data_IF_180946632587
#
_entry.id   IF_180946632587
#
_cell.length_a   1.000
_cell.length_b   1.000
_cell.length_c   1.000
_cell.angle_alpha   90.00
_cell.angle_beta   90.00
_cell.angle_gamma   90.00
#
_symmetry.space_group_name_H-M   'P 1'
#
loop_
_entity.id
_entity.type
_entity.pdbx_description
1 polymer ?
#
# COMPACT_ATOMS: atom_id res chain seq x y z
N UNK A 1 10.52 12.75 12.09
CA UNK A 1 9.35 12.80 11.13
C UNK A 1 9.10 14.10 10.90
N UNK A 2 8.63 15.39 12.06
CA UNK A 2 8.67 16.23 12.34
C UNK A 2 9.29 17.10 10.41
N UNK A 3 10.61 16.72 10.71
CA UNK A 3 11.47 17.79 9.84
C UNK A 3 11.13 17.09 8.09
N UNK A 4 10.63 16.09 7.64
CA UNK A 4 10.17 15.19 6.90
C UNK A 4 8.50 15.81 6.03
N UNK A 5 7.29 16.19 7.37
CA UNK A 5 6.13 16.25 7.44
C UNK A 5 5.67 16.88 6.14
N UNK A 6 5.95 18.26 6.15
CA UNK A 6 5.15 18.86 5.69
C UNK A 6 6.00 18.73 3.55
N UNK A 7 7.24 18.73 3.69
CA UNK A 7 8.19 18.52 2.46
C UNK A 7 7.94 17.28 1.74
N UNK A 8 7.60 16.20 2.07
CA UNK A 8 8.06 14.88 1.87
C UNK A 8 6.88 13.93 2.10
N UNK A 9 6.43 14.00 3.73
CA UNK A 9 5.56 12.90 4.07
C UNK A 9 4.15 13.25 3.66
N UNK A 10 3.36 14.37 4.16
CA UNK A 10 2.40 15.18 3.76
C UNK A 10 2.05 14.68 2.40
N UNK A 11 2.80 15.68 0.95
CA UNK A 11 2.55 15.29 -0.10
C UNK A 11 2.36 13.35 -0.81
N UNK A 12 3.13 13.36 0.13
CA UNK A 12 3.09 11.52 -0.54
C UNK A 12 1.76 10.60 0.19
N UNK A 13 1.36 11.13 1.11
CA UNK A 13 0.09 10.07 2.07
C UNK A 13 -0.99 10.80 2.58
N UNK A 14 -0.86 12.24 2.42
CA UNK A 14 -2.48 12.94 2.72
C UNK A 14 -3.40 11.69 2.01
N UNK A 15 -3.63 11.05 1.26
CA UNK A 15 -4.76 10.40 0.64
C UNK A 15 -5.11 9.49 1.94
N UNK A 16 -4.49 9.40 2.60
CA UNK A 16 -4.41 8.85 4.31
C UNK A 16 -6.10 9.21 4.98
N UNK A 17 -5.79 11.03 4.99
CA UNK A 17 -6.81 11.36 5.17
C UNK A 17 -8.12 11.83 4.54
N UNK A 18 -7.30 11.70 2.99
CA UNK A 18 -8.63 12.25 2.01
C UNK A 18 -9.80 10.87 2.04
N UNK A 19 -9.11 9.22 2.03
CA UNK A 19 -9.79 8.38 1.60
C UNK A 19 -10.89 7.79 2.92
N UNK A 20 -10.44 8.32 4.32
CA UNK A 20 -11.31 8.47 5.64
C UNK A 20 -12.53 9.75 5.53
N UNK A 21 -12.09 10.26 5.01
CA UNK A 21 -13.49 11.61 4.50
C UNK A 21 -14.41 11.02 3.42
N UNK A 22 -13.53 10.51 2.12
CA UNK A 22 -14.33 10.04 1.34
C UNK A 22 -15.44 8.73 1.75
N UNK A 23 -15.24 8.26 2.34
CA UNK A 23 -15.33 6.84 3.48
C UNK A 23 -16.55 7.43 4.00
N UNK A 24 -16.33 8.61 5.17
CA UNK A 24 -17.50 8.81 6.20
C UNK A 24 -18.07 10.10 5.46
N UNK A 25 -18.39 10.29 4.28
CA UNK A 25 -19.45 11.12 3.54
C UNK A 25 -20.11 10.03 2.85
N UNK A 26 -19.86 8.99 2.43
CA UNK A 26 -20.41 7.93 1.10
C UNK A 26 -21.11 7.11 1.98
N UNK A 27 -20.70 6.51 2.98
CA UNK A 27 -21.06 5.17 3.33
C UNK A 27 -22.71 5.60 3.87
N UNK A 28 -23.22 4.72 4.03
CA UNK A 28 -24.52 4.44 4.11
C UNK A 28 -25.12 2.89 4.31
N UNK A 29 -25.61 2.32 5.43
CA UNK A 29 -25.63 1.00 5.50
C UNK A 29 -27.03 0.67 4.95
N UNK A 30 -27.99 1.37 4.91
CA UNK A 30 -29.15 1.52 4.78
C UNK A 30 -29.35 2.14 3.44
N UNK A 31 -28.45 2.19 2.38
CA UNK A 31 -28.80 2.96 0.66
C UNK A 31 -29.14 1.52 -0.04
N UNK A 32 -30.24 1.98 -0.77
CA UNK A 32 -31.21 1.05 -1.86
C UNK A 32 -30.11 0.37 -2.75
N UNK A 33 -29.33 1.14 -3.47
CA UNK A 33 -28.27 0.52 -3.99
C UNK A 33 -26.80 0.38 -3.54
N UNK A 34 -26.65 -0.52 -2.43
CA UNK A 34 -25.26 -0.81 -1.57
C UNK A 34 -24.66 -1.19 -2.14
N UNK A 35 -24.19 -1.60 -3.63
CA UNK A 35 -22.77 -2.00 -4.29
C UNK A 35 -22.36 -0.63 -4.81
N UNK A 36 -23.09 0.12 -5.12
CA UNK A 36 -22.88 1.51 -5.74
C UNK A 36 -22.04 2.42 -4.30
N UNK A 37 -22.84 2.48 -3.32
CA UNK A 37 -22.91 3.35 -2.38
C UNK A 37 -21.31 2.99 -1.37
N UNK A 38 -20.91 1.53 -1.95
CA UNK A 38 -19.56 1.04 -1.46
C UNK A 38 -19.13 1.05 -1.82
N UNK A 39 -18.73 1.04 -3.78
CA UNK A 39 -18.10 1.57 -4.68
C UNK A 39 -17.63 2.93 -4.11
N UNK A 40 -18.74 3.92 -4.19
CA UNK A 40 -18.38 5.03 -3.91
C UNK A 40 -17.22 5.54 -2.43
N UNK A 41 -17.54 5.26 -1.28
CA UNK A 41 -17.13 4.89 -0.22
C UNK A 41 -15.54 4.61 -0.31
N UNK A 42 -15.53 3.51 -0.98
CA UNK A 42 -14.32 2.99 -1.35
C UNK A 42 -13.10 4.06 -2.55
N UNK A 43 -13.78 4.59 -2.93
CA UNK A 43 -13.62 5.39 -4.09
C UNK A 43 -11.56 6.00 -3.83
N UNK A 44 -11.71 6.74 -3.08
CA UNK A 44 -10.11 7.20 -2.66
C UNK A 44 -8.99 6.24 -1.96
N UNK A 45 -9.55 4.90 -1.89
CA UNK A 45 -8.78 4.10 -0.96
C UNK A 45 -7.82 3.74 -1.96
N UNK A 46 -7.35 3.62 -3.16
CA UNK A 46 -6.09 3.59 -3.70
C UNK A 46 -5.16 2.71 -3.43
N UNK A 47 -4.10 2.88 -2.94
CA UNK A 47 -2.81 2.26 -2.57
C UNK A 47 -3.24 1.45 -1.21
N UNK A 48 -4.16 1.69 -0.59
CA UNK A 48 -4.54 0.92 0.87
C UNK A 48 -5.71 -0.15 0.31
N UNK A 49 -6.35 -0.55 -0.29
CA UNK A 49 -6.72 -1.68 -1.17
C UNK A 49 -6.83 -2.07 -2.91
N UNK A 50 -6.03 -1.69 -3.11
CA UNK A 50 -5.12 -1.97 -4.46
C UNK A 50 -3.73 -2.07 -4.48
N UNK A 51 -3.16 -3.31 -5.27
CA UNK A 51 -1.57 -3.37 -5.80
C UNK A 51 -2.07 -4.16 -6.84
N UNK A 52 -0.33 -4.24 -6.93
CA UNK A 52 -0.01 -4.80 -8.38
C UNK A 52 -0.87 -6.44 -8.54
N UNK A 53 -1.17 -6.91 -7.38
CA UNK A 53 -1.91 -8.30 -7.51
C UNK A 53 -2.53 -8.39 -6.49
N UNK A 54 -3.16 -7.35 -5.47
CA UNK A 54 -3.76 -7.47 -4.85
C UNK A 54 -4.81 -6.22 -4.44
N UNK A 55 -6.60 -7.37 -4.56
CA UNK A 55 -7.40 -5.89 -5.53
C UNK A 55 -8.93 -5.92 -4.18
N UNK A 56 -8.71 -6.18 -3.07
CA UNK A 56 -9.69 -5.97 -1.90
C UNK A 56 -11.24 -5.18 -2.32
N UNK A 57 -10.29 -3.95 -2.66
CA UNK A 57 -11.78 -2.88 -3.14
C UNK A 57 -12.36 -3.81 -3.91
N UNK A 58 -11.91 -3.63 -5.39
CA UNK A 58 -12.57 -4.30 -6.27
C UNK A 58 -13.36 -5.20 -6.14
N UNK A 59 -12.91 -6.56 -5.70
CA UNK A 59 -13.16 -7.91 -5.34
C UNK A 59 -14.65 -7.83 -4.25
N UNK A 60 -14.41 -6.96 -3.22
CA UNK A 60 -16.06 -7.06 -2.75
C UNK A 60 -16.76 -6.08 -2.82
N UNK A 61 -16.54 -4.75 -4.21
CA UNK A 61 -17.69 -4.40 -4.52
C UNK A 61 -18.42 -5.37 -5.42
N UNK A 62 -17.16 -6.09 -6.13
CA UNK A 62 -18.24 -7.29 -7.45
C UNK A 62 -18.72 -7.90 -6.34
N UNK A 63 -18.44 -8.69 -5.20
CA UNK A 63 -19.31 -9.46 -4.61
C UNK A 63 -20.64 -8.80 -4.15
N UNK A 64 -20.54 -7.30 -3.75
CA UNK A 64 -22.17 -6.13 -3.30
C UNK A 64 -22.48 -6.54 -4.87
N UNK A 65 -22.26 -6.47 -5.98
CA UNK A 65 -23.07 -6.47 -6.87
C UNK A 65 -23.85 -7.94 -7.29
N UNK A 66 -23.41 -8.84 -6.61
CA UNK A 66 -24.04 -9.86 -6.75
C UNK A 66 -24.45 -10.29 -5.71
N UNK A 67 -24.47 -10.21 -4.79
CA UNK A 67 -24.93 -10.96 -3.45
C UNK A 67 -24.92 -9.05 -2.34
N UNK A 68 -25.86 -8.21 -2.81
CA UNK A 68 -25.44 -7.01 -1.92
C UNK A 68 -26.11 -7.58 -0.69
N UNK A 69 -27.14 -8.18 -0.34
CA UNK A 69 -27.30 -7.97 1.24
C UNK A 69 -26.40 -9.63 2.18
N UNK A 70 -25.35 -10.21 1.58
CA UNK A 70 -25.04 -10.96 1.92
C UNK A 70 -23.64 -9.73 2.19
N UNK A 71 -23.16 -9.31 1.36
CA UNK A 71 -22.14 -8.09 1.77
C UNK A 71 -22.28 -7.09 2.53
N UNK A 72 -23.35 -6.51 2.61
CA UNK A 72 -24.16 -5.48 3.87
C UNK A 72 -24.26 -5.86 4.95
N UNK A 73 -24.97 -7.64 5.27
CA UNK A 73 -24.86 -8.16 6.11
C UNK A 73 -23.43 -8.13 6.99
N UNK A 74 -22.40 -8.32 6.37
CA UNK A 74 -21.15 -8.68 6.50
C UNK A 74 -20.41 -7.40 7.14
N UNK A 75 -20.60 -6.21 6.62
CA UNK A 75 -20.06 -4.80 7.15
C UNK A 75 -21.05 -4.34 8.15
N UNK A 76 -22.52 -5.02 8.63
CA UNK A 76 -22.84 -4.77 9.62
C UNK A 76 -22.65 -5.55 11.06
N UNK A 77 -22.21 -6.76 11.13
CA UNK A 77 -21.29 -7.63 11.35
C UNK A 77 -20.19 -6.94 11.90
N UNK A 78 -18.82 -6.30 11.17
CA UNK A 78 -17.94 -6.20 11.02
C UNK A 78 -17.84 -5.05 11.86
N UNK A 79 -18.78 -3.87 11.96
CA UNK A 79 -18.71 -2.59 12.75
C UNK A 79 -19.72 -2.38 13.72
N UNK A 80 -20.22 -4.18 14.10
CA UNK A 80 -20.47 -4.50 15.75
C UNK A 80 -20.02 -3.99 16.60
N UNK A 81 -19.35 -2.83 16.97
CA UNK A 81 -18.93 -2.56 18.20
C UNK A 81 -18.89 -3.50 19.53
N UNK A 82 -20.12 -4.17 19.42
CA UNK A 82 -20.60 -5.32 21.02
C UNK A 82 -19.62 -6.28 21.02
N UNK A 83 -18.86 -6.76 19.30
CA UNK A 83 -18.57 -7.90 19.86
C UNK A 83 -16.84 -7.95 19.31
N UNK A 84 -16.27 -8.96 20.15
CA UNK A 84 -14.40 -8.67 19.95
C UNK A 84 -14.03 -8.58 18.54
N UNK A 85 -13.26 -7.37 18.23
CA UNK A 85 -12.56 -7.18 17.08
C UNK A 85 -11.82 -8.61 16.20
N UNK A 86 -11.36 -9.07 16.81
CA UNK A 86 -10.89 -10.52 16.42
C UNK A 86 -11.97 -11.65 15.54
N UNK A 87 -13.12 -12.04 16.41
CA UNK A 87 -14.05 -12.18 16.22
C UNK A 87 -15.04 -12.18 14.25
N UNK A 88 -14.98 -10.64 14.87
CA UNK A 88 -15.48 -10.14 13.71
C UNK A 88 -14.46 -10.05 12.24
N UNK A 89 -13.30 -10.04 12.78
CA UNK A 89 -12.59 -9.92 11.69
C UNK A 89 -12.31 -11.48 10.74
N UNK A 90 -12.26 -12.34 11.60
CA UNK A 90 -12.67 -13.82 11.26
C UNK A 90 -13.98 -14.44 10.38
N UNK A 91 -15.06 -13.85 11.23
CA UNK A 91 -16.50 -13.66 10.79
C UNK A 91 -16.51 -13.21 9.18
N UNK A 92 -15.53 -11.74 9.08
CA UNK A 92 -15.48 -11.44 7.63
C UNK A 92 -15.36 -11.73 6.78
N UNK A 93 -13.88 -12.56 7.05
CA UNK A 93 -13.01 -13.79 6.31
C UNK A 93 -13.45 -14.29 5.86
N UNK A 94 -13.88 -15.21 6.89
CA UNK A 94 -14.86 -16.73 6.60
C UNK A 94 -15.82 -16.69 6.02
N UNK A 95 -16.81 -15.41 6.02
CA UNK A 95 -17.50 -15.18 4.65
C UNK A 95 -17.46 -14.89 4.03
N UNK A 96 -16.03 -13.99 3.37
CA UNK A 96 -15.76 -14.26 1.98
C UNK A 96 -15.24 -15.25 1.70
N UNK A 97 -14.78 -16.35 2.32
CA UNK A 97 -14.13 -17.72 1.59
C UNK A 97 -15.37 -17.92 0.86
N UNK A 98 -16.41 -18.09 1.53
CA UNK A 98 -18.13 -18.74 1.18
C UNK A 98 -18.39 -17.95 -0.40
N UNK A 99 -18.44 -16.17 -0.12
CA UNK A 99 -18.56 -15.41 -1.45
C UNK A 99 -17.99 -15.85 -2.51
N UNK A 100 -16.24 -16.48 -2.17
CA UNK A 100 -15.33 -16.91 -3.58
C UNK A 100 -15.86 -17.96 -4.01
N UNK A 101 -16.48 -19.19 -2.97
CA UNK A 101 -16.63 -20.23 -3.62
C UNK A 101 -18.29 -20.48 -4.45
N UNK A 102 -18.95 -19.34 -3.93
CA UNK A 102 -20.08 -19.18 -5.01
C UNK A 102 -20.25 -18.64 -5.82
N UNK A 103 -19.24 -17.41 -6.04
CA UNK A 103 -20.06 -16.05 -6.78
C UNK A 103 -18.49 -15.82 -7.23
N UNK A 104 -16.87 -16.54 -7.27
CA UNK A 104 -15.64 -16.11 -7.61
C UNK A 104 -15.35 -16.26 -9.13
N UNK A 105 -15.95 -17.22 -9.73
CA UNK A 105 -16.22 -17.27 -11.37
C UNK A 105 -14.57 -17.56 -11.72
N UNK A 106 -13.88 -18.99 -11.43
CA UNK A 106 -12.26 -18.81 -11.28
C UNK A 106 -11.12 -18.20 -10.42
N UNK A 107 -11.86 -16.88 -9.92
CA UNK A 107 -10.77 -16.44 -9.31
C UNK A 107 -10.13 -17.11 -7.83
N UNK A 108 -8.80 -16.69 -8.09
CA UNK A 108 -7.92 -17.98 -7.26
C UNK A 108 -7.74 -17.53 -5.55
N UNK A 109 -8.75 -15.90 -5.15
CA UNK A 109 -8.83 -16.02 -4.09
C UNK A 109 -9.59 -14.05 -4.34
N UNK A 110 -10.20 -14.07 -2.48
CA UNK A 110 -11.14 -13.17 -2.07
C UNK A 110 -10.09 -12.03 -1.66
N UNK A 111 -8.70 -11.68 -1.86
CA UNK A 111 -8.76 -10.55 -1.11
C UNK A 111 -8.44 -9.92 0.12
N UNK A 112 -9.86 -10.44 0.88
CA UNK A 112 -10.15 -10.03 2.26
C UNK A 112 -9.21 -10.82 3.18
N UNK A 113 -8.14 -10.44 3.44
CA UNK A 113 -7.07 -10.73 4.47
C UNK A 113 -7.74 -9.70 5.71
N UNK A 114 -6.62 -9.82 6.98
CA UNK A 114 -6.69 -8.90 7.80
C UNK A 114 -6.62 -7.54 7.68
N UNK A 115 -5.23 -7.42 6.43
CA UNK A 115 -4.78 -5.76 6.30
C UNK A 115 -6.20 -5.30 5.72
N UNK A 116 -6.75 -5.99 4.66
CA UNK A 116 -8.34 -5.37 4.25
C UNK A 116 -9.37 -5.05 4.76
N UNK A 117 -9.59 -6.17 5.67
CA UNK A 117 -10.84 -5.83 7.23
C UNK A 117 -10.27 -4.46 8.07
N UNK A 118 -8.86 -4.86 8.73
CA UNK A 118 -8.81 -3.53 9.67
C UNK A 118 -8.30 -2.30 9.03
N UNK A 119 -8.63 -2.44 7.70
CA UNK A 119 -8.95 -1.37 6.47
C UNK A 119 -9.60 -0.16 6.47
N UNK A 120 -11.04 -1.43 6.48
CA UNK A 120 -12.43 -1.09 6.33
C UNK A 120 -12.79 -0.70 8.01
N UNK A 121 -12.31 -1.24 9.44
CA UNK A 121 -12.40 -0.79 9.93
C UNK A 121 -11.81 0.39 10.66
N UNK A 122 -11.03 0.70 10.29
CA UNK A 122 -10.07 2.29 10.45
C UNK A 122 -10.81 2.99 9.10
N UNK A 123 -11.86 2.94 8.18
CA UNK A 123 -12.23 3.62 7.51
C UNK A 123 -13.54 4.34 8.34
N UNK A 124 -13.74 3.18 9.09
CA UNK A 124 -15.31 3.27 9.67
C UNK A 124 -14.97 4.41 10.86
N UNK A 125 -14.45 3.71 11.94
CA UNK A 125 -13.48 3.96 12.85
C UNK A 125 -12.33 4.83 12.88
N UNK A 126 -12.18 5.45 12.15
CA UNK A 126 -10.81 6.58 12.07
C UNK A 126 -9.97 7.28 13.66
N UNK A 127 -10.76 6.90 14.74
CA UNK A 127 -10.49 7.47 16.18
C UNK A 127 -9.99 6.52 17.14
N UNK A 128 -10.48 5.07 16.44
CA UNK A 128 -10.10 3.92 17.26
C UNK A 128 -9.53 2.83 16.46
N UNK A 129 -9.17 2.43 15.47
CA UNK A 129 -9.04 1.65 14.03
C UNK A 129 -7.72 1.71 13.79
N UNK A 130 -6.45 1.40 13.41
CA UNK A 130 -5.45 1.17 12.54
C UNK A 130 -5.25 0.53 11.48
N UNK A 131 -4.77 0.84 9.98
CA UNK A 131 -4.61 -0.02 9.19
C UNK A 131 -3.48 -1.15 9.54
N UNK A 132 -3.64 -2.48 9.34
CA UNK A 132 -2.61 -3.46 9.68
C UNK A 132 -1.89 -3.84 8.56
N UNK A 133 -0.71 -3.99 8.81
CA UNK A 133 0.00 -4.94 7.84
C UNK A 133 1.78 -5.05 8.16
N UNK A 134 1.26 -6.45 8.44
CA UNK A 134 2.03 -7.73 9.32
C UNK A 134 4.08 -7.21 9.25
N UNK A 135 4.07 -7.06 7.67
CA UNK A 135 5.55 -6.38 8.00
C UNK A 135 6.06 -5.21 8.33
N UNK A 136 5.13 -4.05 8.76
CA UNK A 136 4.90 -3.01 8.96
C UNK A 136 5.12 -2.67 10.37
N UNK A 137 3.94 -3.44 11.00
CA UNK A 137 3.92 -3.52 12.34
C UNK A 137 5.00 -4.08 12.93
N UNK A 138 5.71 -5.34 12.45
CA UNK A 138 6.67 -6.49 12.73
C UNK A 138 7.86 -5.10 13.02
N UNK A 139 8.32 -4.40 11.96
CA UNK A 139 9.40 -3.50 11.64
C UNK A 139 9.16 -2.44 12.74
N UNK A 140 7.49 -1.56 13.06
CA UNK A 140 7.76 -0.62 14.10
C UNK A 140 7.77 -1.14 15.15
N UNK A 141 7.15 -2.22 16.01
CA UNK A 141 7.24 -3.18 17.21
C UNK A 141 9.53 -3.43 17.39
N UNK A 142 9.98 -3.69 16.17
CA UNK A 142 11.56 -3.98 16.52
C UNK A 142 12.43 -2.53 16.32
N UNK A 143 12.19 -1.99 15.94
CA UNK A 143 12.50 -0.46 15.95
C UNK A 143 11.99 0.34 17.27
N UNK A 144 11.28 0.09 17.56
CA UNK A 144 10.69 0.64 19.36
C UNK A 144 11.36 -0.26 20.13
N UNK A 145 11.63 -1.36 20.43
CA UNK A 145 12.25 -2.48 21.03
C UNK A 145 11.45 -2.71 21.85
N UNK A 146 9.85 -3.16 21.27
CA UNK A 146 8.73 -2.83 22.06
C UNK A 146 8.80 -4.41 22.48
N UNK A 147 7.82 -4.84 23.61
CA UNK A 147 7.26 -6.10 24.20
C UNK A 147 6.30 -7.32 23.52
N UNK A 148 5.88 -6.17 22.54
CA UNK A 148 4.45 -7.13 22.15
C UNK A 148 5.16 -7.54 20.59
N UNK A 149 4.68 -8.94 20.59
CA UNK A 149 5.05 -9.98 19.61
C UNK A 149 3.91 -10.15 18.92
N UNK A 150 4.88 -10.01 17.42
CA UNK A 150 4.15 -9.95 16.43
C UNK A 150 4.49 -11.40 15.59
N UNK A 151 3.94 -12.67 15.09
CA UNK A 151 4.41 -13.99 15.18
C UNK A 151 3.00 -14.47 14.13
N UNK A 152 4.01 -14.89 12.28
CA UNK A 152 3.23 -15.60 11.09
C UNK A 152 1.97 -16.46 11.65
N UNK A 153 1.14 -16.11 11.59
CA UNK A 153 0.13 -17.28 11.79
C UNK A 153 -0.84 -17.26 13.11
N UNK A 154 -0.55 -16.46 14.39
CA UNK A 154 -1.33 -15.73 15.07
C UNK A 154 -1.71 -14.53 15.42
N UNK A 155 -2.75 -14.62 14.09
CA UNK A 155 -3.76 -13.86 13.50
C UNK A 155 -4.46 -12.58 14.82
N UNK A 156 -5.06 -13.39 15.63
CA UNK A 156 -5.82 -12.73 16.82
C UNK A 156 -5.08 -11.78 17.78
N UNK A 157 -4.01 -12.69 18.39
CA UNK A 157 -2.50 -12.31 18.91
C UNK A 157 -2.43 -10.61 18.16
N UNK A 158 -1.96 -11.44 16.91
CA UNK A 158 -0.85 -9.90 16.09
C UNK A 158 -2.26 -8.99 16.32
N UNK A 159 -3.25 -9.06 16.10
CA UNK A 159 -4.68 -7.88 15.78
C UNK A 159 -4.34 -7.52 17.42
N UNK A 160 -4.54 -8.45 18.43
CA UNK A 160 -4.67 -7.34 19.84
C UNK A 160 -2.96 -6.57 19.77
N UNK A 161 -1.81 -6.76 20.16
CA UNK A 161 -0.63 -6.62 20.08
C UNK A 161 -0.24 -4.88 19.02
N UNK A 162 -0.98 -5.78 18.07
CA UNK A 162 -1.39 -4.23 17.00
C UNK A 162 -1.78 -3.48 17.34
N UNK A 163 -2.53 -3.14 18.01
CA UNK A 163 -3.98 -2.31 18.67
C UNK A 163 -2.88 -1.74 19.82
N UNK A 164 -2.28 -2.29 20.38
CA UNK A 164 -1.82 -2.11 21.93
C UNK A 164 -0.89 -0.94 21.25
N UNK A 165 0.19 -1.67 21.05
CA UNK A 165 1.36 -1.24 20.13
C UNK A 165 1.29 0.55 19.57
N UNK A 166 0.34 0.25 18.54
CA UNK A 166 -0.40 1.37 18.51
C UNK A 166 -1.35 2.74 18.76
N UNK A 167 -1.77 2.16 19.78
CA UNK A 167 -2.00 3.07 20.98
C UNK A 167 -1.49 3.34 21.91
N UNK A 168 -0.41 3.00 22.30
CA UNK A 168 0.99 3.75 22.83
C UNK A 168 1.77 4.43 22.17
N UNK A 169 1.81 4.24 20.73
CA UNK A 169 2.49 4.99 19.91
C UNK A 169 1.71 6.27 19.87
N UNK A 170 -0.04 6.06 19.52
CA UNK A 170 -0.65 7.41 19.69
C UNK A 170 -0.71 8.38 21.14
N UNK A 171 -0.73 7.74 22.25
CA UNK A 171 -0.69 8.25 23.58
C UNK A 171 0.48 9.40 23.27
N UNK A 172 1.59 8.57 22.87
CA UNK A 172 3.22 9.80 22.97
C UNK A 172 2.48 10.82 22.23
N UNK A 173 2.44 10.59 20.51
CA UNK A 173 1.92 11.93 19.74
C UNK A 173 0.73 12.41 20.48
N UNK A 174 -0.06 12.39 20.82
CA UNK A 174 -1.23 12.94 21.80
C UNK A 174 -0.79 14.06 22.74
N UNK A 175 0.55 14.12 22.78
CA UNK A 175 1.38 14.98 24.08
C UNK A 175 2.31 15.94 23.45
N UNK A 176 2.51 15.86 22.37
CA UNK A 176 3.43 16.59 21.20
C UNK A 176 2.51 17.89 20.02
N UNK A 177 2.33 18.97 20.98
CA UNK A 177 1.39 19.71 20.49
C UNK A 177 2.35 20.40 19.06
N UNK A 178 3.09 20.37 19.17
CA UNK A 178 4.03 20.80 17.51
C UNK A 178 3.29 20.38 16.66
N UNK A 179 3.84 18.70 16.74
CA UNK A 179 3.44 17.97 15.59
C UNK A 179 1.44 17.74 15.30
N UNK A 180 0.81 18.34 16.62
CA UNK A 180 -0.51 18.29 15.77
C UNK A 180 -1.16 19.41 15.12
N UNK A 181 -0.06 20.73 15.70
CA UNK A 181 -0.19 21.92 15.45
C UNK A 181 0.08 22.00 13.89
N UNK A 182 1.75 21.36 13.63
CA UNK A 182 1.69 20.60 12.00
C UNK A 182 0.47 20.42 11.37
N UNK A 183 0.06 18.53 12.14
CA UNK A 183 -0.88 18.43 11.42
C UNK A 183 -2.27 19.34 10.91
N UNK A 184 -2.49 20.06 11.56
CA UNK A 184 -3.90 21.37 11.67
C UNK A 184 -3.10 21.83 10.70
N UNK A 185 -2.13 22.53 10.20
CA UNK A 185 -1.84 23.74 9.52
C UNK A 185 -1.83 22.40 7.75
N UNK A 186 -1.47 21.64 7.61
CA UNK A 186 -1.78 20.75 6.10
C UNK A 186 -3.35 20.42 5.94
N UNK A 187 -3.69 20.02 7.25
CA UNK A 187 -5.37 19.86 6.53
C UNK A 187 -6.28 20.75 5.94
N UNK A 188 -6.89 19.81 4.82
CA UNK A 188 -7.34 20.95 4.04
C UNK A 188 -9.19 20.24 4.31
N UNK A 189 -9.96 21.28 3.48
CA UNK A 189 -11.47 20.47 3.47
C UNK A 189 -12.07 19.27 2.87
N UNK A 190 -10.83 18.37 2.08
CA UNK A 190 -10.98 17.06 1.76
C UNK A 190 -10.74 15.96 2.87
N UNK A 191 -9.72 16.35 4.00
CA UNK A 191 -9.22 15.49 4.57
C UNK A 191 -10.00 15.66 5.95
N UNK A 192 -10.10 14.09 6.57
CA UNK A 192 -11.06 14.22 8.06
C UNK A 192 -9.94 14.27 9.11
N UNK A 193 -10.16 15.24 9.73
CA UNK A 193 -9.94 15.88 11.07
C UNK A 193 -8.63 15.67 11.77
N UNK A 194 -8.99 13.93 12.11
CA UNK A 194 -8.29 13.15 12.82
C UNK A 194 -7.88 13.46 14.67
N UNK A 195 -8.98 13.83 15.03
CA UNK A 195 -9.46 14.47 16.20
C UNK A 195 -8.18 13.39 17.71
N UNK A 196 -8.10 12.34 16.95
CA UNK A 196 -7.70 11.40 18.10
C UNK A 196 -6.05 10.81 17.53
N UNK A 197 -5.46 11.27 16.00
CA UNK A 197 -4.14 11.10 15.67
C UNK A 197 -4.43 9.71 15.28
N UNK A 198 -4.85 8.55 14.99
CA UNK A 198 -5.29 7.74 14.79
C UNK A 198 -4.31 7.21 13.41
N UNK A 199 -4.86 8.27 12.58
CA UNK A 199 -4.60 8.50 10.96
C UNK A 199 -3.08 8.92 10.59
N UNK A 200 -2.76 9.89 11.83
CA UNK A 200 -1.13 10.23 11.95
C UNK A 200 -0.57 9.13 12.76
N UNK A 201 -1.10 8.34 13.69
CA UNK A 201 -0.17 6.98 14.14
C UNK A 201 0.09 6.09 13.30
N UNK A 202 -0.91 5.77 12.41
CA UNK A 202 -0.98 4.82 11.07
C UNK A 202 0.46 5.56 9.93
N UNK A 203 0.28 6.64 9.90
CA UNK A 203 1.61 7.10 9.01
C UNK A 203 2.77 7.75 9.50
N UNK A 204 2.84 7.87 11.48
CA UNK A 204 4.31 7.94 11.78
C UNK A 204 4.52 5.79 11.67
N UNK A 205 3.64 5.00 12.18
CA UNK A 205 3.97 3.59 12.14
C UNK A 205 5.02 3.23 10.69
N UNK A 206 4.39 4.05 9.32
CA UNK A 206 4.56 4.02 8.12
C UNK A 206 6.26 4.72 8.24
N UNK A 207 6.26 5.46 8.57
CA UNK A 207 7.87 6.51 8.61
C UNK A 207 8.99 5.50 9.33
N UNK A 208 8.57 4.96 10.72
CA UNK A 208 9.50 4.26 11.39
C UNK A 208 9.41 2.67 10.55
N UNK A 209 8.74 2.18 9.86
CA UNK A 209 9.14 0.75 9.23
C UNK A 209 9.94 1.18 8.17
N UNK A 210 10.23 2.32 7.64
CA UNK A 210 10.24 3.11 6.08
C UNK A 210 11.30 3.58 5.98
N UNK A 211 11.70 4.77 7.33
CA UNK A 211 12.81 5.72 7.52
C UNK A 211 13.18 5.79 8.43
N UNK A 212 13.15 5.51 9.62
CA UNK A 212 13.43 5.56 10.79
C UNK A 212 14.91 4.71 11.07
N UNK A 213 15.97 5.30 11.54
CA UNK A 213 17.47 4.68 11.83
C UNK A 213 18.16 4.37 10.45
N UNK A 214 17.38 4.69 8.84
CA UNK A 214 17.69 4.90 8.11
C UNK A 214 18.52 6.29 7.76
N UNK A 215 19.42 6.80 7.90
CA UNK A 215 19.82 8.16 7.54
C UNK A 215 19.41 8.41 5.95
N UNK A 216 19.07 9.45 6.06
CA UNK A 216 18.97 10.11 4.67
C UNK A 216 19.66 10.01 3.52
N UNK A 217 20.16 8.50 3.46
CA UNK A 217 20.35 8.03 2.14
C UNK A 217 18.90 8.71 1.02
N UNK A 218 19.59 9.64 0.56
CA UNK A 218 18.82 9.56 -0.72
C UNK A 218 19.35 8.57 -1.59
N UNK A 219 18.76 8.00 -2.53
CA UNK A 219 19.07 6.69 -3.36
C UNK A 219 19.91 6.30 -2.97
N UNK A 220 21.18 5.95 -2.73
CA UNK A 220 22.42 5.67 -3.01
C UNK A 220 22.42 4.49 -3.98
N UNK A 221 22.19 5.69 -4.88
CA UNK A 221 22.28 5.09 -6.64
C UNK A 221 23.42 4.34 -7.45
N UNK A 222 24.25 3.80 -6.21
CA UNK A 222 25.33 2.86 -6.05
C UNK A 222 25.12 1.43 -5.77
N UNK A 223 24.04 1.31 -5.10
CA UNK A 223 24.43 0.20 -3.85
C UNK A 223 22.88 -0.90 -4.13
N UNK A 224 21.91 -1.06 -5.23
CA UNK A 224 21.17 -1.70 -5.13
C UNK A 224 21.59 -3.23 -5.90
N UNK A 225 22.57 -2.69 -6.18
CA UNK A 225 23.70 -4.49 -7.09
C UNK A 225 25.07 -4.45 -6.20
N UNK A 226 25.61 -5.72 -6.32
CA UNK A 226 26.51 -6.29 -5.25
C UNK A 226 27.66 -4.96 -6.21
N UNK A 227 28.60 -4.48 -5.71
CA UNK A 227 29.83 -3.77 -5.69
C UNK A 227 30.20 -4.57 -6.54
N UNK A 228 30.46 -5.90 -6.54
CA UNK A 228 31.49 -6.85 -7.00
C UNK A 228 30.69 -7.57 -8.65
N UNK A 229 29.11 -7.21 -9.34
CA UNK A 229 28.73 -7.26 -9.88
C UNK A 229 29.14 -6.48 -11.21
N UNK A 230 29.33 -7.41 -12.14
CA UNK A 230 30.10 -7.20 -13.43
C UNK A 230 29.32 -7.91 -14.67
N UNK A 231 28.34 -7.34 -15.74
CA UNK A 231 28.06 -8.27 -16.17
C UNK A 231 28.79 -8.85 -17.75
N UNK A 232 30.39 -8.47 -17.42
CA UNK A 232 31.27 -8.91 -18.36
C UNK A 232 30.68 -8.47 -19.92
N UNK A 233 30.12 -7.95 -19.74
CA UNK A 233 29.69 -7.29 -21.48
C UNK A 233 31.11 -6.33 -21.84
N UNK A 234 30.90 -6.29 -22.93
CA UNK A 234 32.37 -4.74 -23.30
C UNK A 234 31.14 -3.94 -24.47
N UNK A 235 31.92 -2.68 -24.58
CA UNK A 235 30.98 -1.91 -25.55
C UNK A 235 30.38 -2.49 -26.67
N UNK A 236 31.32 -3.16 -26.98
CA UNK A 236 31.06 -3.94 -28.48
C UNK A 236 29.81 -4.72 -28.40
N UNK A 237 30.08 -5.40 -27.51
CA UNK A 237 28.67 -6.31 -27.53
C UNK A 237 27.53 -5.38 -26.81
N UNK A 238 27.37 -4.88 -25.81
CA UNK A 238 26.66 -3.74 -26.05
C UNK A 238 25.56 -2.78 -27.41
N UNK A 239 26.82 -2.46 -28.03
CA UNK A 239 26.50 -2.10 -29.46
C UNK A 239 25.80 -3.29 -30.42
N UNK A 240 26.36 -3.73 -30.54
CA UNK A 240 25.65 -5.52 -30.70
C UNK A 240 24.22 -5.63 -30.26
N UNK A 241 23.92 -5.83 -28.99
CA UNK A 241 22.70 -5.74 -28.11
C UNK A 241 21.74 -4.66 -28.98
N UNK A 242 21.77 -3.72 -28.99
CA UNK A 242 21.34 -2.44 -29.27
C UNK A 242 20.69 -2.38 -30.58
N UNK A 243 21.85 -3.08 -31.49
CA UNK A 243 20.99 -3.43 -33.25
C UNK A 243 20.62 -4.55 -33.03
N UNK A 244 20.10 -5.04 -32.19
CA UNK A 244 19.50 -6.38 -32.51
C UNK A 244 17.88 -6.26 -32.20
N UNK A 245 16.74 -6.17 -32.59
CA UNK A 245 15.65 -5.79 -33.09
C UNK A 245 14.77 -7.03 -31.64
N UNK A 246 15.21 -8.24 -31.33
CA UNK A 246 14.41 -8.93 -30.79
C UNK A 246 14.86 -8.91 -29.61
N UNK A 247 16.04 -7.89 -28.72
CA UNK A 247 16.61 -7.67 -27.81
C UNK A 247 15.88 -6.58 -27.05
N UNK A 248 16.58 -5.49 -28.34
CA UNK A 248 15.81 -4.10 -28.11
C UNK A 248 14.58 -3.60 -29.31
N UNK A 249 13.62 -3.61 -28.80
CA UNK A 249 12.64 -3.81 -29.55
C UNK A 249 11.92 -1.97 -29.03
N UNK A 250 11.29 -1.75 -29.81
CA UNK A 250 10.94 -0.18 -30.27
C UNK A 250 10.35 0.14 -28.57
N UNK A 251 9.54 -0.74 -28.07
CA UNK A 251 9.41 -0.53 -26.27
C UNK A 251 10.76 -0.03 -25.76
N UNK A 252 11.55 -1.24 -25.72
CA UNK A 252 12.57 -1.13 -24.83
C UNK A 252 13.41 0.03 -25.19
N UNK A 253 13.22 0.31 -26.60
CA UNK A 253 14.46 1.73 -27.03
C UNK A 253 14.12 3.07 -26.40
N UNK A 254 12.58 3.25 -26.71
CA UNK A 254 11.76 4.28 -25.85
C UNK A 254 12.13 4.46 -24.53
N UNK A 255 12.02 3.29 -24.06
CA UNK A 255 11.98 3.50 -22.15
C UNK A 255 13.66 3.83 -22.08
N UNK A 256 14.33 3.17 -22.52
CA UNK A 256 16.06 4.03 -22.51
C UNK A 256 16.13 5.18 -23.23
N UNK A 257 15.40 5.74 -23.52
CA UNK A 257 15.46 7.31 -24.30
C UNK A 257 14.99 7.75 -23.32
N UNK A 258 13.61 7.94 -22.87
CA UNK A 258 13.33 8.34 -21.48
C UNK A 258 14.06 8.44 -20.70
N UNK A 259 14.90 7.39 -20.49
CA UNK A 259 15.44 7.63 -19.46
C UNK A 259 16.99 8.30 -19.20
N UNK A 260 17.59 8.60 -20.13
CA UNK A 260 18.70 8.81 -20.54
C UNK A 260 17.80 10.41 -20.55
N UNK A 261 17.31 10.89 -21.19
CA UNK A 261 16.61 12.30 -21.91
C UNK A 261 16.08 13.03 -20.09
N UNK A 262 15.95 12.34 -18.85
CA UNK A 262 15.52 11.68 -17.85
C UNK A 262 16.88 12.21 -16.86
N UNK A 263 18.11 11.86 -17.17
CA UNK A 263 19.08 12.02 -16.55
C UNK A 263 19.57 10.69 -15.73
N UNK A 264 19.35 9.80 -16.99
CA UNK A 264 19.93 8.33 -16.69
C UNK A 264 19.77 7.39 -15.49
N UNK A 265 18.77 8.35 -14.50
CA UNK A 265 18.29 7.68 -13.30
C UNK A 265 16.72 7.97 -13.32
N UNK A 266 15.82 7.39 -12.84
CA UNK A 266 14.23 8.01 -12.87
C UNK A 266 13.43 6.62 -12.14
N UNK A 267 12.83 6.72 -10.77
CA UNK A 267 11.95 5.42 -11.08
C UNK A 267 10.64 5.13 -12.10
N UNK A 268 9.81 4.23 -11.92
CA UNK A 268 8.59 4.26 -13.23
C UNK A 268 8.13 5.21 -12.85
N UNK A 269 7.55 5.82 -11.52
CA UNK A 269 6.56 6.67 -11.26
C UNK A 269 6.96 7.92 -12.14
N UNK A 270 8.10 8.46 -11.44
CA UNK A 270 8.43 9.35 -12.58
C UNK A 270 8.55 9.67 -14.05
N UNK A 271 9.13 8.29 -14.33
CA UNK A 271 9.04 8.67 -16.18
C UNK A 271 7.05 8.40 -16.28
N UNK A 272 6.62 7.93 -15.56
CA UNK A 272 5.07 7.52 -16.21
C UNK A 272 4.37 9.41 -16.00
N UNK A 273 4.87 10.02 -14.99
CA UNK A 273 4.60 11.26 -14.24
C UNK A 273 4.88 12.35 -15.91
N UNK A 274 6.29 12.18 -16.23
CA UNK A 274 6.80 13.01 -17.32
C UNK A 274 6.27 12.45 -18.98
N UNK A 275 6.08 11.37 -18.78
CA UNK A 275 5.84 11.02 -20.42
C UNK A 275 4.80 10.29 -20.32
N UNK A 276 3.62 10.53 -19.53
CA UNK A 276 2.33 10.11 -19.67
C UNK A 276 1.81 8.81 -20.14
N UNK A 277 3.18 7.69 -19.66
CA UNK A 277 2.65 6.18 -19.67
C UNK A 277 2.25 5.58 -18.50
N UNK A 278 1.72 4.37 -18.10
CA UNK A 278 1.76 4.07 -16.76
C UNK A 278 3.05 3.43 -16.31
N UNK A 279 3.13 2.84 -14.78
CA UNK A 279 4.16 2.62 -14.17
C UNK A 279 4.57 1.58 -14.64
N UNK A 280 3.29 1.01 -14.83
CA UNK A 280 3.66 -0.68 -15.41
C UNK A 280 4.53 -0.86 -16.59
N UNK A 281 4.10 0.37 -17.34
CA UNK A 281 4.84 0.26 -18.82
C UNK A 281 6.42 0.21 -18.92
N UNK A 282 6.84 1.21 -17.97
CA UNK A 282 8.37 1.35 -17.12
C UNK A 282 8.84 -0.32 -16.57
N UNK A 283 7.74 -0.45 -15.69
CA UNK A 283 8.48 -1.65 -14.94
C UNK A 283 8.63 -2.92 -15.74
N UNK A 284 7.76 -3.15 -16.66
CA UNK A 284 7.62 -4.61 -17.24
C UNK A 284 7.99 -4.24 -18.35
N UNK A 285 8.24 -3.16 -19.07
CA UNK A 285 9.15 -3.21 -20.16
C UNK A 285 11.20 -3.12 -19.60
N UNK A 286 11.35 -2.65 -18.48
CA UNK A 286 12.71 -3.02 -18.29
C UNK A 286 13.16 -4.26 -17.57
N UNK A 287 12.03 -4.96 -17.18
CA UNK A 287 12.31 -6.28 -16.92
C UNK A 287 12.36 -7.36 -17.74
N UNK A 288 11.36 -6.64 -18.94
CA UNK A 288 11.60 -7.75 -19.70
C UNK A 288 12.71 -7.50 -20.99
N UNK A 289 13.20 -6.79 -21.06
CA UNK A 289 14.31 -5.73 -21.39
C UNK A 289 15.58 -6.46 -20.97
N UNK A 290 15.90 -6.89 -19.76
CA UNK A 290 16.98 -7.09 -18.74
C UNK A 290 16.58 -8.72 -19.02
N UNK A 291 15.19 -9.42 -19.27
CA UNK A 291 15.30 -10.55 -19.75
C UNK A 291 15.95 -11.33 -20.93
N UNK A 292 15.53 -10.53 -21.56
CA UNK A 292 16.12 -10.84 -23.18
C UNK A 292 17.74 -10.68 -23.27
N UNK A 293 18.21 -9.67 -22.36
CA UNK A 293 19.81 -9.71 -22.39
C UNK A 293 20.11 -10.67 -21.66
N UNK A 294 19.68 -11.20 -20.76
CA UNK A 294 20.61 -12.23 -20.08
C UNK A 294 20.94 -13.63 -21.14
N UNK A 295 18.76 -13.87 -21.61
CA UNK A 295 18.86 -15.11 -22.33
C UNK A 295 19.80 -14.69 -23.85
N UNK A 296 20.83 -13.55 -24.22
CA UNK A 296 21.42 -13.47 -25.49
C UNK A 296 22.71 -13.27 -24.62
N UNK A 297 22.87 -13.13 -24.06
CA UNK A 297 24.28 -12.70 -23.45
C UNK A 297 25.11 -13.84 -22.15
N UNK A 298 24.30 -14.73 -21.55
CA UNK A 298 24.21 -15.40 -20.46
C UNK A 298 24.62 -14.77 -19.36
N UNK A 299 24.32 -13.23 -19.32
CA UNK A 299 25.13 -12.36 -18.49
C UNK A 299 24.65 -12.75 -17.09
N UNK A 300 25.75 -12.49 -16.02
CA UNK A 300 25.30 -13.09 -14.67
C UNK A 300 23.83 -12.54 -13.60
N UNK A 301 22.97 -13.26 -13.46
CA UNK A 301 21.66 -12.24 -12.51
C UNK A 301 21.94 -12.10 -11.39
N UNK A 302 21.36 -10.68 -10.85
CA UNK A 302 21.48 -10.85 -9.16
C UNK A 302 20.18 -11.21 -8.81
N UNK A 303 19.93 -12.05 -8.31
CA UNK A 303 19.12 -13.00 -7.45
C UNK A 303 18.10 -12.45 -6.29
#
# INVERSE_FOLDING_TARGET
YKKRFVQKQWPDEKYKWEAVKCFQLNWNVNAEDFAQMLAKSLAQTGNLLASVNNFPARMITKFAEIASEEVRSMYIELFDETKDVCDRVASFKDKSNSLLERYGNGAAQHYQYENAIMTYLWLRYPDKYYIYKLSEVKAVASELESDYRIKKGAYSDNIRNFLALYNEIRSELQKDDELKNLLKSQLTNTCYEDPELCTLTIDVGFFISRYWNKEDEGPKASEWWPSDYSPALTVEDWLELLADNEVFNESSLEIMKRMKDYGGKATCTQLAVKYGETKNFYNSGSVALARRVVQKTNCPVIA
#
